data_IF_063394942143
#
_entry.id   IF_063394942143
#
_cell.length_a   1.000
_cell.length_b   1.000
_cell.length_c   1.000
_cell.angle_alpha   90.00
_cell.angle_beta   90.00
_cell.angle_gamma   90.00
#
_symmetry.space_group_name_H-M   'P 1'
#
loop_
_entity.id
_entity.type
_entity.pdbx_description
1 polymer ?
#
# COMPACT_ATOMS: atom_id res chain seq x y z
N UNK A 1 -13.94 -17.81 -7.67
CA UNK A 1 -13.80 -16.00 -7.11
C UNK A 1 -13.58 -15.41 -7.88
N UNK A 2 -14.32 -14.27 -8.30
CA UNK A 2 -13.88 -13.84 -9.21
C UNK A 2 -12.68 -12.44 -8.42
N UNK A 3 -11.79 -11.91 -9.34
CA UNK A 3 -10.90 -10.78 -8.62
C UNK A 3 -11.48 -9.87 -7.78
N UNK A 4 -11.56 -8.88 -6.79
CA UNK A 4 -11.65 -7.73 -6.25
C UNK A 4 -11.29 -6.74 -7.66
N UNK A 5 -12.50 -6.25 -7.89
CA UNK A 5 -12.25 -4.91 -8.60
C UNK A 5 -11.88 -4.29 -7.33
N UNK A 6 -11.09 -2.99 -7.47
CA UNK A 6 -11.33 -1.58 -6.69
C UNK A 6 -11.03 -0.55 -7.48
N UNK A 7 -11.33 0.35 -8.23
CA UNK A 7 -10.84 1.62 -8.88
C UNK A 7 -10.14 2.65 -8.13
N UNK A 8 -10.88 2.43 -6.55
CA UNK A 8 -10.48 3.85 -5.35
C UNK A 8 -9.08 3.02 -5.30
N UNK A 9 -9.10 2.18 -4.37
CA UNK A 9 -8.08 1.47 -3.69
C UNK A 9 -6.50 1.75 -5.33
N UNK A 10 -6.60 1.32 -6.41
CA UNK A 10 -5.73 1.90 -7.67
C UNK A 10 -5.64 3.29 -7.67
N UNK A 11 -6.63 4.03 -7.52
CA UNK A 11 -6.43 5.34 -7.62
C UNK A 11 -4.98 5.69 -6.49
N UNK A 12 -6.08 5.02 -5.36
CA UNK A 12 -4.79 5.98 -3.82
C UNK A 12 -3.70 4.84 -4.34
N UNK A 13 -3.38 3.87 -4.63
CA UNK A 13 -1.87 3.64 -5.22
C UNK A 13 -0.93 4.24 -5.46
N UNK A 14 -1.92 4.69 -6.72
CA UNK A 14 -1.08 5.64 -7.80
C UNK A 14 -0.57 6.83 -6.93
N UNK A 15 -0.99 7.85 -5.81
CA UNK A 15 -0.67 8.69 -4.86
C UNK A 15 0.46 8.22 -4.20
N UNK A 16 1.40 7.38 -3.77
CA UNK A 16 1.96 6.66 -3.03
C UNK A 16 3.46 6.66 -3.97
N UNK A 17 4.53 6.58 -2.77
CA UNK A 17 5.61 6.91 -3.40
C UNK A 17 6.25 5.25 -3.88
N UNK A 18 6.70 5.12 -5.06
CA UNK A 18 7.29 3.89 -5.48
C UNK A 18 8.32 3.06 -4.09
N UNK A 19 7.59 1.84 -3.85
CA UNK A 19 8.54 0.89 -2.62
C UNK A 19 9.85 1.11 -3.13
N UNK A 20 10.50 1.13 -3.95
CA UNK A 20 11.94 1.06 -4.67
C UNK A 20 12.47 2.18 -4.25
N UNK A 21 12.50 3.19 -5.39
CA UNK A 21 13.29 4.04 -4.87
C UNK A 21 12.57 5.81 -4.47
N UNK A 22 11.33 5.29 -4.05
CA UNK A 22 11.04 6.68 -3.26
C UNK A 22 9.94 7.73 -3.88
N UNK A 23 10.33 7.93 -5.53
CA UNK A 23 9.84 8.47 -6.11
C UNK A 23 8.31 8.97 -6.39
N UNK A 24 7.62 10.03 -6.52
CA UNK A 24 6.04 10.27 -6.67
C UNK A 24 6.11 10.66 -8.15
N UNK A 25 6.72 10.57 -9.08
CA UNK A 25 6.49 10.31 -10.50
C UNK A 25 6.36 9.51 -10.78
N UNK A 26 5.43 9.53 -11.98
CA UNK A 26 4.58 8.18 -12.34
C UNK A 26 4.52 6.56 -11.60
N UNK A 27 3.64 6.58 -11.02
CA UNK A 27 3.74 5.77 -9.98
C UNK A 27 2.26 5.01 -10.46
N UNK A 28 2.58 3.89 -10.92
CA UNK A 28 1.70 2.73 -11.51
C UNK A 28 1.52 1.52 -10.38
N UNK A 29 -0.25 1.09 -10.36
CA UNK A 29 -0.45 -0.05 -9.69
C UNK A 29 0.08 -1.01 -10.14
N UNK A 30 0.83 -1.92 -9.65
CA UNK A 30 1.58 -3.18 -9.98
C UNK A 30 1.20 -4.25 -9.17
N UNK A 31 0.01 -5.23 -10.18
CA UNK A 31 -0.69 -6.26 -9.07
C UNK A 31 0.11 -7.49 -9.15
N UNK A 32 0.29 -7.92 -7.97
CA UNK A 32 1.31 -8.59 -7.06
C UNK A 32 0.24 -10.53 -7.03
N UNK A 33 -0.75 -10.27 -6.77
CA UNK A 33 -1.39 -11.55 -6.69
C UNK A 33 -0.87 -12.52 -7.77
N UNK A 34 -1.70 -13.61 -7.64
CA UNK A 34 -1.32 -14.77 -8.78
C UNK A 34 -2.45 -14.44 -9.67
N UNK A 35 -1.59 -15.59 -10.45
CA UNK A 35 -2.85 -15.27 -11.70
C UNK A 35 -2.78 -16.80 -12.78
N UNK A 36 -3.94 -16.86 -12.52
CA UNK A 36 -4.00 -18.64 -13.37
C UNK A 36 -4.17 -17.96 -15.11
N UNK A 37 -4.52 -18.86 -15.70
CA UNK A 37 -4.56 -18.65 -17.04
C UNK A 37 -5.36 -17.94 -17.34
N UNK A 38 -6.07 -16.68 -18.05
CA UNK A 38 -6.84 -15.69 -18.60
C UNK A 38 -7.62 -15.08 -16.82
N UNK A 39 -6.95 -15.61 -16.24
CA UNK A 39 -7.36 -14.64 -14.55
C UNK A 39 -6.96 -13.25 -14.31
N UNK A 40 -7.16 -12.59 -13.90
CA UNK A 40 -6.50 -10.80 -13.05
C UNK A 40 -6.51 -11.23 -12.00
N UNK A 41 -5.40 -10.57 -11.48
CA UNK A 41 -5.22 -10.70 -9.76
C UNK A 41 -6.21 -9.69 -9.26
N UNK A 42 -6.86 -9.64 -7.83
CA UNK A 42 -7.04 -8.96 -7.15
C UNK A 42 -6.32 -7.73 -7.17
N UNK A 43 -7.47 -6.30 -7.82
CA UNK A 43 -6.62 -4.89 -7.20
C UNK A 43 -6.00 -4.72 -6.02
N UNK A 44 -6.73 -5.50 -4.69
CA UNK A 44 -6.08 -5.62 -3.22
C UNK A 44 -4.80 -6.04 -3.29
N UNK A 45 -3.83 -6.61 -4.59
CA UNK A 45 -2.90 -7.15 -4.52
C UNK A 45 -1.95 -6.12 -4.98
N UNK A 46 -2.19 -4.64 -5.63
CA UNK A 46 -1.06 -3.63 -6.38
C UNK A 46 -0.45 -2.99 -5.46
N UNK A 47 0.27 -2.86 -5.36
CA UNK A 47 1.62 -2.40 -4.98
C UNK A 47 1.91 -0.60 -6.17
N UNK A 48 2.45 0.48 -5.17
CA UNK A 48 2.86 1.19 -5.80
C UNK A 48 4.42 1.43 -6.36
N UNK A 49 4.77 1.51 -7.93
CA UNK A 49 5.72 1.02 -8.34
C UNK A 49 5.88 2.55 -9.61
N UNK A 50 6.65 3.22 -9.39
CA UNK A 50 7.36 3.87 -10.44
C UNK A 50 7.21 2.95 -11.91
N UNK A 51 7.58 3.60 -12.97
CA UNK A 51 7.14 3.16 -14.50
C UNK A 51 8.33 2.84 -14.90
N UNK A 52 9.81 2.75 -14.28
CA UNK A 52 10.93 1.91 -14.18
C UNK A 52 10.86 1.23 -13.42
N UNK A 53 10.77 0.76 -12.48
CA UNK A 53 10.67 -0.18 -10.86
C UNK A 53 9.54 -0.86 -11.88
N UNK A 54 8.38 -0.72 -12.35
CA UNK A 54 7.27 -1.20 -12.79
C UNK A 54 7.60 -2.14 -13.87
N UNK A 55 7.83 -1.75 -15.07
CA UNK A 55 7.94 -2.16 -16.48
C UNK A 55 9.38 -2.12 -17.06
N UNK A 56 9.68 -0.53 -17.08
CA UNK A 56 10.95 -0.78 -18.05
C UNK A 56 12.34 -1.09 -18.15
N UNK A 57 12.65 -0.83 -16.69
CA UNK A 57 14.24 -0.70 -16.19
C UNK A 57 14.51 -2.54 -16.02
N UNK A 58 15.90 -2.53 -16.17
CA UNK A 58 16.19 -3.76 -16.05
C UNK A 58 15.93 -4.46 -14.70
N UNK A 59 15.67 -3.93 -14.07
CA UNK A 59 15.37 -4.70 -12.33
C UNK A 59 14.13 -4.36 -11.90
N UNK A 60 13.20 -4.62 -13.02
CA UNK A 60 11.79 -4.17 -12.59
C UNK A 60 11.10 -5.60 -12.45
N UNK A 61 9.44 -5.13 -12.08
CA UNK A 61 8.59 -6.12 -11.52
C UNK A 61 8.34 -7.06 -13.36
N UNK A 62 7.99 -6.64 -14.34
CA UNK A 62 7.66 -7.40 -15.20
C UNK A 62 9.02 -8.05 -15.87
N UNK A 63 10.26 -8.03 -15.86
CA UNK A 63 11.33 -8.29 -16.35
C UNK A 63 11.63 -9.30 -15.59
N UNK A 64 11.99 -9.17 -14.08
CA UNK A 64 12.28 -10.29 -13.10
C UNK A 64 11.61 -11.29 -12.31
N UNK A 65 10.44 -10.93 -12.61
CA UNK A 65 9.23 -11.39 -12.15
C UNK A 65 8.74 -11.65 -10.44
N UNK A 66 7.91 -11.81 -9.69
CA UNK A 66 7.81 -11.25 -8.23
C UNK A 66 8.86 -11.81 -7.14
N UNK A 67 9.18 -13.07 -7.67
CA UNK A 67 10.27 -13.84 -6.76
C UNK A 67 11.72 -13.14 -6.90
N UNK A 68 12.16 -12.87 -8.15
CA UNK A 68 13.40 -12.41 -7.90
C UNK A 68 13.28 -10.90 -7.80
N UNK A 69 12.19 -10.12 -8.24
CA UNK A 69 12.08 -8.80 -7.49
C UNK A 69 12.43 -8.72 -6.10
N UNK A 70 11.18 -9.34 -5.51
CA UNK A 70 11.24 -9.18 -4.24
C UNK A 70 12.90 -9.30 -3.38
N UNK A 71 13.85 -10.62 -4.03
CA UNK A 71 15.39 -10.39 -3.50
C UNK A 71 15.78 -9.39 -3.93
N UNK A 72 15.94 -9.31 -5.33
CA UNK A 72 16.75 -8.12 -5.57
C UNK A 72 16.72 -6.57 -4.86
N UNK A 73 15.36 -6.22 -4.56
CA UNK A 73 15.15 -4.92 -3.59
C UNK A 73 14.75 -4.96 -2.13
N UNK A 74 14.97 -6.65 -1.81
CA UNK A 74 14.61 -7.18 -0.26
C UNK A 74 13.31 -6.27 0.37
N UNK A 75 12.47 -7.31 -0.39
CA UNK A 75 10.67 -7.02 0.02
C UNK A 75 10.03 -8.08 0.33
N UNK A 76 9.34 -8.07 0.89
CA UNK A 76 8.05 -9.04 1.53
C UNK A 76 7.23 -8.39 0.66
N UNK A 77 6.62 -8.97 -0.29
CA UNK A 77 5.57 -8.63 -0.96
C UNK A 77 4.03 -8.62 -0.77
N UNK A 78 3.88 -9.92 0.26
CA UNK A 78 2.89 -10.35 0.99
C UNK A 78 2.82 -9.57 1.99
N UNK A 79 3.43 -9.42 2.66
CA UNK A 79 3.61 -8.51 4.06
C UNK A 79 3.20 -7.54 3.94
N UNK A 80 4.24 -6.91 2.64
CA UNK A 80 3.55 -4.96 2.14
C UNK A 80 1.98 -4.85 1.50
N UNK A 81 1.54 -6.03 0.78
CA UNK A 81 0.28 -6.17 0.40
C UNK A 81 -0.60 -5.87 1.40
N UNK A 82 -0.54 -6.92 2.62
CA UNK A 82 -1.41 -6.90 4.18
C UNK A 82 -1.07 -5.78 4.79
N UNK A 83 -0.47 -4.92 4.74
CA UNK A 83 0.29 -3.18 5.45
C UNK A 83 -1.15 -2.55 4.91
N UNK A 84 -0.41 -2.57 2.92
CA UNK A 84 -1.39 -1.33 2.42
C UNK A 84 -2.98 -1.95 2.36
N UNK A 85 -3.29 -2.65 2.80
CA UNK A 85 -5.06 -3.12 3.15
C UNK A 85 -5.55 -3.20 4.22
N UNK A 86 -4.51 -2.53 5.51
CA UNK A 86 -4.56 -2.48 6.80
C UNK A 86 -6.54 -1.27 7.08
N UNK A 87 -6.79 -1.20 7.80
CA UNK A 87 -8.21 -0.91 8.02
C UNK A 87 -7.90 -0.21 10.03
N UNK A 88 -7.98 0.90 10.21
CA UNK A 88 -8.05 1.08 11.59
C UNK A 88 -9.21 1.03 12.13
N UNK A 89 -9.74 1.13 13.12
CA UNK A 89 -10.51 1.11 13.88
C UNK A 89 -10.80 2.12 14.82
N UNK A 90 -11.95 2.92 14.43
CA UNK A 90 -12.13 4.07 14.99
C UNK A 90 -13.30 3.95 16.53
N UNK A 91 -12.76 4.70 17.29
CA UNK A 91 -13.41 4.42 18.85
C UNK A 91 -13.56 6.24 19.43
N UNK A 92 -15.06 6.27 20.20
CA UNK A 92 -15.21 7.75 20.86
C UNK A 92 -14.32 7.30 22.16
N UNK A 93 -13.66 8.72 22.34
CA UNK A 93 -12.55 8.44 24.21
C UNK A 93 -12.80 9.49 24.26
N UNK A 94 -13.47 9.99 25.80
CA UNK A 94 -13.69 11.25 26.07
C UNK A 94 -14.56 12.32 25.18
N UNK A 95 -15.09 12.07 24.13
CA UNK A 95 -15.74 13.08 23.27
C UNK A 95 -14.63 13.18 22.34
N UNK A 96 -13.70 12.34 22.27
CA UNK A 96 -12.68 12.87 20.95
C UNK A 96 -12.40 11.42 20.09
N UNK A 97 -12.34 11.47 18.71
CA UNK A 97 -12.16 10.45 17.90
C UNK A 97 -11.32 9.76 17.87
N UNK A 98 -10.72 8.65 18.23
CA UNK A 98 -9.48 8.20 18.47
C UNK A 98 -9.55 6.95 17.43
N UNK A 99 -8.50 7.03 16.49
CA UNK A 99 -8.23 5.52 15.90
C UNK A 99 -7.02 4.60 16.21
N UNK A 100 -7.50 3.49 16.11
CA UNK A 100 -6.10 2.41 16.77
C UNK A 100 -6.17 1.74 15.46
N UNK A 101 -4.75 1.46 14.83
CA UNK A 101 -4.01 1.21 14.12
C UNK A 101 -2.63 0.23 14.57
N UNK A 102 -3.20 -1.33 14.44
CA UNK A 102 -1.33 -2.02 14.76
C UNK A 102 -1.21 -1.62 16.25
N UNK A 103 -1.68 -1.53 17.18
CA UNK A 103 -1.30 -0.62 18.22
C UNK A 103 -0.91 0.50 18.78
N UNK A 104 -1.06 1.44 17.40
CA UNK A 104 -0.84 2.88 17.38
C UNK A 104 -2.23 3.33 17.84
N UNK A 105 -2.24 5.03 18.79
CA UNK A 105 -2.94 5.48 18.74
C UNK A 105 -3.03 6.80 17.97
N UNK A 106 -4.13 6.92 17.15
CA UNK A 106 -4.03 8.56 16.73
C UNK A 106 -5.21 9.51 16.71
N UNK A 107 -5.37 10.38 17.60
CA UNK A 107 -6.48 11.50 17.57
C UNK A 107 -6.87 12.11 16.64
N UNK A 108 -8.13 12.13 16.15
CA UNK A 108 -8.77 12.38 14.64
C UNK A 108 -9.33 13.81 15.24
N UNK A 109 -9.91 14.26 16.18
CA UNK A 109 -10.51 15.31 16.70
C UNK A 109 -11.99 15.36 17.01
N UNK A 110 -13.32 16.49 16.74
CA UNK A 110 -14.26 16.33 18.19
C UNK A 110 -15.09 16.26 16.99
N UNK A 111 -14.85 15.88 15.62
CA UNK A 111 -15.90 16.22 14.63
C UNK A 111 -15.95 14.87 13.34
N UNK A 112 -17.19 14.60 13.04
CA UNK A 112 -16.81 13.37 12.34
C UNK A 112 -16.31 13.81 11.48
N UNK A 113 -16.47 15.35 10.65
CA UNK A 113 -15.95 16.11 9.14
C UNK A 113 -14.40 16.05 8.99
N UNK A 114 -13.79 15.79 10.12
CA UNK A 114 -12.26 15.66 9.95
C UNK A 114 -11.76 13.89 10.29
N UNK A 115 -12.58 13.48 10.53
CA UNK A 115 -12.17 11.76 10.37
C UNK A 115 -11.56 11.13 8.97
N UNK A 116 -12.20 11.03 7.93
CA UNK A 116 -11.94 10.74 6.64
C UNK A 116 -10.64 11.05 6.43
N UNK A 117 -10.23 12.52 6.30
CA UNK A 117 -8.68 13.46 6.30
C UNK A 117 -8.23 12.87 6.82
N UNK A 118 -7.66 12.44 8.17
CA UNK A 118 -7.36 12.18 9.13
C UNK A 118 -6.75 11.20 9.62
N UNK A 119 -7.49 10.04 9.57
CA UNK A 119 -7.56 8.37 9.04
C UNK A 119 -6.48 8.59 7.67
N UNK A 120 -6.48 8.87 6.66
CA UNK A 120 -5.84 8.75 5.17
C UNK A 120 -4.44 8.49 5.67
N UNK A 121 -4.21 10.19 6.77
CA UNK A 121 -2.94 10.72 6.75
C UNK A 121 -2.24 10.34 7.72
N UNK A 122 -2.57 9.41 8.70
CA UNK A 122 -2.44 8.53 9.88
C UNK A 122 -2.29 7.39 8.88
N UNK A 123 -2.80 6.79 8.50
CA UNK A 123 -2.63 5.38 7.67
C UNK A 123 -1.66 4.96 6.82
N UNK A 124 -1.53 6.49 5.99
CA UNK A 124 -0.17 7.07 5.19
C UNK A 124 0.83 6.98 5.81
N UNK A 125 1.39 7.59 7.06
CA UNK A 125 2.34 7.83 7.91
C UNK A 125 2.91 6.48 8.79
N UNK A 126 1.67 5.79 8.70
CA UNK A 126 2.05 4.04 9.65
C UNK A 126 2.76 3.24 8.57
N UNK A 127 2.04 3.20 7.62
CA UNK A 127 2.53 2.40 6.19
C UNK A 127 3.83 3.13 5.32
N UNK A 128 4.59 4.33 5.77
CA UNK A 128 5.40 4.53 5.08
C UNK A 128 6.63 4.29 6.34
N UNK A 129 6.21 4.42 7.50
CA UNK A 129 7.17 3.66 9.03
C UNK A 129 7.58 2.71 8.75
N UNK A 130 6.80 1.76 8.48
CA UNK A 130 6.68 -0.03 8.11
C UNK A 130 7.40 -0.51 6.75
N UNK A 131 7.33 0.31 5.73
CA UNK A 131 7.92 0.36 4.41
C UNK A 131 9.34 0.51 4.39
N UNK A 132 9.73 1.37 5.56
CA UNK A 132 10.96 1.89 5.11
C UNK A 132 11.74 1.21 6.26
N UNK A 133 11.06 0.67 7.40
CA UNK A 133 11.79 -0.40 8.13
C UNK A 133 11.82 -2.19 7.58
N UNK A 134 11.34 -2.38 6.56
CA UNK A 134 11.42 -3.17 5.47
C UNK A 134 12.23 -3.06 4.42
N UNK A 135 12.33 -1.81 4.13
CA UNK A 135 13.31 -1.74 3.12
C UNK A 135 14.64 -1.70 4.09
N UNK A 136 14.54 -1.20 5.25
CA UNK A 136 16.08 -1.07 5.77
C UNK A 136 16.96 -2.44 6.44
N UNK A 137 15.79 -3.18 6.51
CA UNK A 137 16.19 -4.48 7.31
C UNK A 137 16.87 -5.96 5.76
#
# INVERSE_FOLDING_TARGET
MKPQHNPKYLAWIRKQPCLVCGTRWRIEASHTGPRGLGQKSSDRSAIPLCAKHHRTGDDSYHRLGARKFAQVHNLDIPAIVRRLNLKPVIRVQSGVFVAHLEGHEYVLGKTEAGIQPAVRKMVQLCREDRLAQEIAS
#
